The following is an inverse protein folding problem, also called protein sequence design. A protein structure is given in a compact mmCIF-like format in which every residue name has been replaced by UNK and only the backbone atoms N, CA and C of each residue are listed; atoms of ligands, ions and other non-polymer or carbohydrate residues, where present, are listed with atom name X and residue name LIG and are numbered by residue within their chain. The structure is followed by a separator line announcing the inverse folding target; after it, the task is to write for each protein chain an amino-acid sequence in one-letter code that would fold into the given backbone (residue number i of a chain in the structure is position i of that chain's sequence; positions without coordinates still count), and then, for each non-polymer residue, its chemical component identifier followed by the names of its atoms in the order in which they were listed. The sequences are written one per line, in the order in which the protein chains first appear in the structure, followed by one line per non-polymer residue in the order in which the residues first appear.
data_IF_243915827122
#
_entry.id   IF_243915827122
#
_cell.length_a   1.000
_cell.length_b   1.000
_cell.length_c   1.000
_cell.angle_alpha   90.00
_cell.angle_beta   90.00
_cell.angle_gamma   90.00
#
_symmetry.space_group_name_H-M   'P 1'
#
loop_
_entity.id
_entity.type
_entity.pdbx_description
1 polymer ?
#
# COMPACT_ATOMS: atom_id res chain seq x y z
N UNK A 1 -16.79 -19.47 -21.27
CA UNK A 1 -17.36 -18.58 -21.51
C UNK A 1 -17.73 -17.51 -20.14
N UNK A 2 -18.07 -17.90 -18.83
CA UNK A 2 -19.26 -17.72 -18.02
C UNK A 2 -17.91 -16.90 -17.30
N UNK A 3 -16.83 -16.61 -17.22
CA UNK A 3 -15.67 -15.97 -15.93
C UNK A 3 -15.65 -14.74 -15.99
N UNK A 4 -16.07 -13.56 -17.11
CA UNK A 4 -15.72 -12.47 -16.96
C UNK A 4 -16.62 -11.38 -16.22
N UNK A 5 -17.98 -11.50 -15.80
CA UNK A 5 -18.85 -10.88 -15.17
C UNK A 5 -19.06 -11.36 -13.87
N UNK A 6 -18.51 -12.06 -13.19
CA UNK A 6 -17.91 -12.42 -11.81
C UNK A 6 -17.31 -11.54 -10.82
N UNK A 7 -16.08 -10.12 -11.28
CA UNK A 7 -14.97 -9.16 -11.27
C UNK A 7 -16.00 -8.42 -10.35
N UNK A 8 -17.19 -7.55 -10.65
CA UNK A 8 -17.95 -6.78 -10.00
C UNK A 8 -18.45 -7.14 -9.13
N UNK A 9 -19.21 -8.26 -8.87
CA UNK A 9 -19.89 -8.50 -7.43
C UNK A 9 -19.20 -9.38 -6.12
N UNK A 10 -17.77 -9.40 -6.39
CA UNK A 10 -17.19 -10.07 -5.40
C UNK A 10 -16.23 -9.54 -4.70
N UNK A 11 -16.13 -7.99 -4.40
CA UNK A 11 -14.92 -6.64 -4.60
C UNK A 11 -14.71 -6.70 -3.24
N UNK A 12 -14.77 -7.66 -2.12
CA UNK A 12 -13.77 -8.30 -0.51
C UNK A 12 -13.28 -9.77 -1.00
N UNK A 13 -13.79 -9.97 -2.05
CA UNK A 13 -12.53 -11.78 -2.06
C UNK A 13 -11.69 -11.32 -3.43
N UNK A 14 -12.22 -10.52 -4.42
CA UNK A 14 -10.94 -10.72 -5.58
C UNK A 14 -10.51 -9.33 -5.46
N UNK A 15 -10.66 -8.57 -5.27
CA UNK A 15 -9.10 -7.48 -4.75
C UNK A 15 -8.07 -7.71 -3.63
N UNK A 16 -8.51 -8.66 -2.69
CA UNK A 16 -7.58 -9.19 -2.46
C UNK A 16 -7.09 -10.16 -3.12
N UNK A 17 -7.51 -11.31 -4.48
CA UNK A 17 -7.15 -12.43 -4.84
C UNK A 17 -6.65 -11.99 -6.14
N UNK A 18 -7.18 -10.63 -6.82
CA UNK A 18 -6.88 -10.43 -8.06
C UNK A 18 -5.09 -9.74 -7.97
N UNK A 19 -5.38 -8.50 -6.85
CA UNK A 19 -3.95 -8.14 -6.40
C UNK A 19 -2.72 -8.65 -6.09
N UNK A 20 -3.33 -9.65 -5.28
CA UNK A 20 -1.82 -10.71 -4.45
C UNK A 20 -2.74 -12.37 -4.36
N UNK A 21 -2.17 -12.50 -5.59
CA UNK A 21 -2.26 -14.13 -5.84
C UNK A 21 -1.63 -14.53 -4.45
N UNK A 22 -1.48 -14.63 -3.55
CA UNK A 22 -1.09 -15.16 -2.48
C UNK A 22 -2.13 -15.14 -1.08
N UNK A 23 -2.75 -14.29 -1.32
CA UNK A 23 -3.31 -14.11 0.50
C UNK A 23 -4.60 -15.28 0.75
N UNK A 24 -4.65 -16.48 0.27
CA UNK A 24 -5.06 -17.37 0.71
C UNK A 24 -4.53 -18.42 2.30
N UNK A 25 -3.99 -17.98 3.14
CA UNK A 25 -3.49 -18.28 4.32
C UNK A 25 -2.81 -17.21 4.68
N UNK A 26 -2.65 -16.78 6.13
CA UNK A 26 -2.40 -16.15 6.94
C UNK A 26 -0.76 -16.56 7.70
N UNK A 27 -0.64 -17.45 7.21
CA UNK A 27 0.38 -18.16 7.84
C UNK A 27 1.23 -18.87 6.63
N UNK A 28 0.89 -19.12 5.61
CA UNK A 28 1.73 -20.25 4.54
C UNK A 28 2.98 -19.63 4.69
N UNK A 29 4.13 -21.08 4.35
CA UNK A 29 5.68 -20.53 4.56
C UNK A 29 5.61 -20.02 2.53
N UNK A 30 4.30 -20.07 1.69
CA UNK A 30 4.49 -19.90 0.46
C UNK A 30 4.67 -17.85 0.15
N UNK A 31 4.26 -17.17 1.64
CA UNK A 31 4.42 -15.71 2.20
C UNK A 31 5.98 -15.49 2.64
N UNK A 32 6.97 -16.49 2.66
CA UNK A 32 8.01 -16.25 3.04
C UNK A 32 9.35 -15.81 1.86
N UNK A 33 9.02 -14.46 1.87
CA UNK A 33 11.00 -14.15 1.19
C UNK A 33 11.86 -15.27 1.06
N UNK A 34 12.68 -14.98 0.30
CA UNK A 34 13.52 -16.26 -0.02
C UNK A 34 14.91 -15.33 -1.03
N UNK A 35 15.88 -15.86 -0.33
CA UNK A 35 16.96 -15.15 -0.94
C UNK A 35 17.87 -15.93 -1.40
N UNK A 36 18.28 -15.93 -2.64
CA UNK A 36 19.12 -17.16 -3.28
C UNK A 36 20.65 -16.21 -4.34
N UNK A 37 21.78 -17.31 -3.60
CA UNK A 37 23.10 -16.63 -3.66
C UNK A 37 23.39 -16.94 -4.71
N UNK A 38 24.08 -16.00 -5.74
CA UNK A 38 24.87 -16.82 -7.04
C UNK A 38 25.82 -16.95 -7.00
N UNK A 39 26.23 -18.66 -7.23
CA UNK A 39 27.56 -19.28 -7.16
C UNK A 39 28.44 -19.41 -8.49
N UNK A 40 27.88 -17.92 -9.36
CA UNK A 40 28.28 -18.18 -10.71
C UNK A 40 28.05 -19.18 -11.68
N UNK A 41 27.84 -18.76 -12.62
CA UNK A 41 27.36 -19.27 -14.48
C UNK A 41 26.08 -19.75 -13.96
N UNK A 42 25.54 -18.82 -13.41
CA UNK A 42 23.86 -18.73 -13.36
C UNK A 42 23.40 -19.59 -12.64
N UNK A 43 24.31 -20.30 -11.37
CA UNK A 43 24.26 -21.03 -10.63
C UNK A 43 23.47 -20.73 -9.63
N UNK A 44 22.32 -20.82 -9.27
CA UNK A 44 21.71 -20.19 -7.54
C UNK A 44 20.86 -21.34 -6.50
N UNK A 45 21.85 -20.76 -5.33
CA UNK A 45 21.62 -21.67 -4.41
C UNK A 45 20.45 -20.98 -3.38
N UNK A 46 19.72 -21.55 -2.27
CA UNK A 46 19.11 -20.65 -1.81
C UNK A 46 19.91 -20.59 -0.03
N UNK A 47 19.79 -19.14 0.00
CA UNK A 47 20.25 -18.66 1.56
C UNK A 47 19.24 -19.19 2.81
N UNK A 48 19.70 -19.19 4.07
CA UNK A 48 19.19 -19.22 4.84
C UNK A 48 19.69 -17.67 5.93
N UNK A 49 20.07 -17.01 5.40
CA UNK A 49 20.44 -15.73 5.95
C UNK A 49 19.75 -14.89 6.06
N UNK A 50 17.89 -14.96 5.49
CA UNK A 50 17.19 -13.76 5.13
C UNK A 50 15.89 -14.72 6.05
N UNK A 51 15.83 -14.24 7.27
CA UNK A 51 15.11 -14.43 8.13
C UNK A 51 13.87 -13.68 9.03
N UNK A 52 12.38 -13.25 8.24
CA UNK A 52 11.24 -12.41 8.62
C UNK A 52 10.80 -12.74 9.78
N UNK A 53 10.14 -12.12 10.90
CA UNK A 53 9.72 -12.30 11.77
C UNK A 53 8.28 -12.94 11.65
N UNK A 54 7.64 -12.06 10.59
CA UNK A 54 6.13 -12.71 10.33
C UNK A 54 5.88 -12.97 8.78
N UNK A 55 4.64 -13.29 8.62
CA UNK A 55 4.49 -13.55 7.12
C UNK A 55 3.75 -12.90 6.81
N UNK A 56 4.13 -11.88 5.77
CA UNK A 56 3.42 -10.60 5.01
C UNK A 56 3.61 -10.94 3.94
N UNK A 57 2.64 -10.08 2.93
CA UNK A 57 2.90 -9.79 1.24
C UNK A 57 3.93 -9.05 1.41
N UNK A 58 5.06 -8.81 0.92
CA UNK A 58 5.94 -8.32 0.22
C UNK A 58 5.82 -7.66 -0.85
N UNK A 59 6.27 -6.04 -1.30
CA UNK A 59 5.64 -5.50 -2.48
C UNK A 59 7.13 -5.01 -2.88
N UNK A 60 8.15 -4.09 -2.64
CA UNK A 60 9.38 -4.24 -3.13
C UNK A 60 10.37 -4.81 -2.25
N UNK A 61 11.43 -4.31 -2.97
CA UNK A 61 12.96 -4.68 -2.26
C UNK A 61 13.82 -3.57 -3.14
N UNK A 62 14.18 -3.26 -1.74
CA UNK A 62 15.65 -2.23 -2.69
C UNK A 62 16.88 -2.45 -1.91
N UNK A 63 18.00 -1.97 -2.49
CA UNK A 63 19.04 -2.31 -1.81
C UNK A 63 19.66 -1.11 -1.21
N UNK A 64 20.33 -0.71 -0.25
CA UNK A 64 21.32 0.08 0.06
C UNK A 64 22.24 -0.14 1.20
N UNK A 65 23.00 0.49 1.09
CA UNK A 65 23.74 0.68 2.77
C UNK A 65 23.33 1.84 3.33
N UNK A 66 23.05 1.71 4.75
CA UNK A 66 22.12 2.67 5.24
C UNK A 66 23.51 3.51 6.50
N UNK A 67 24.18 2.25 6.45
CA UNK A 67 25.00 2.71 7.94
C UNK A 67 26.15 2.99 7.26
N UNK A 68 26.85 2.86 6.39
CA UNK A 68 27.95 3.32 5.37
C UNK A 68 29.32 1.86 6.16
N UNK A 69 28.54 0.68 6.28
CA UNK A 69 29.88 0.02 6.79
C UNK A 69 30.22 -0.64 5.55
N UNK A 70 29.88 -0.75 4.14
CA UNK A 70 30.35 -1.06 3.04
C UNK A 70 29.58 -2.29 2.62
N UNK A 71 28.72 -2.67 3.73
CA UNK A 71 27.90 -4.19 2.95
C UNK A 71 26.51 -3.84 2.90
N UNK A 72 26.34 -4.52 1.91
CA UNK A 72 24.74 -4.33 1.39
C UNK A 72 23.19 -4.77 2.12
N UNK A 73 22.40 -3.89 2.39
CA UNK A 73 21.39 -4.13 3.44
C UNK A 73 20.21 -4.23 2.70
N UNK A 74 19.28 -4.62 2.96
CA UNK A 74 17.46 -4.71 2.16
C UNK A 74 16.84 -3.34 2.68
N UNK A 75 16.16 -2.87 2.42
CA UNK A 75 14.69 -2.44 2.63
C UNK A 75 13.61 -3.38 1.92
N UNK A 76 12.76 -3.90 2.94
CA UNK A 76 11.60 -4.62 2.53
C UNK A 76 10.29 -4.14 2.83
N UNK A 77 9.27 -4.28 1.82
CA UNK A 77 8.03 -3.20 2.31
C UNK A 77 7.05 -4.03 2.48
N UNK A 78 6.37 -4.08 3.06
CA UNK A 78 4.78 -4.98 2.68
C UNK A 78 3.50 -4.09 2.15
N UNK A 79 3.15 -4.49 1.26
CA UNK A 79 2.25 -4.37 0.44
C UNK A 79 0.60 -4.76 1.04
N UNK A 80 0.24 -5.44 2.16
CA UNK A 80 -0.90 -5.39 2.31
C UNK A 80 -0.91 -7.13 3.47
N UNK A 81 -1.58 -7.01 4.00
CA UNK A 81 -1.60 -7.72 5.42
C UNK A 81 -2.58 -8.74 4.56
N UNK A 82 -2.10 -10.26 4.87
CA UNK A 82 -3.53 -11.04 4.29
C UNK A 82 -4.83 -11.01 4.53
N UNK A 83 -5.81 -10.86 4.30
CA UNK A 83 -7.06 -10.92 4.24
C UNK A 83 -7.59 -9.61 5.01
N UNK A 84 -6.66 -8.34 4.95
CA UNK A 84 -7.14 -7.33 5.72
C UNK A 84 -6.33 -6.25 5.18
N UNK A 85 -7.15 -6.27 3.55
CA UNK A 85 -6.82 -5.00 2.66
C UNK A 85 -6.96 -3.64 3.53
N UNK A 86 -6.00 -2.94 3.21
CA UNK A 86 -6.23 -1.39 3.94
C UNK A 86 -5.80 -1.10 4.82
N UNK A 87 -5.51 -2.18 5.50
CA UNK A 87 -4.79 -2.12 7.39
C UNK A 87 -3.37 -2.13 7.23
N UNK A 88 -2.61 -1.01 8.43
CA UNK A 88 -1.59 -0.48 8.32
C UNK A 88 -0.47 -1.79 8.30
N UNK A 89 0.41 -1.90 7.64
CA UNK A 89 1.88 -2.58 7.69
C UNK A 89 3.14 -1.98 7.71
N UNK A 90 3.85 -2.87 7.80
CA UNK A 90 5.53 -2.84 8.47
C UNK A 90 6.52 -2.77 6.76
N UNK A 91 7.44 -1.72 6.96
CA UNK A 91 8.86 -1.75 6.26
C UNK A 91 9.79 -2.79 7.43
N UNK A 92 10.76 -3.47 6.55
CA UNK A 92 11.54 -4.00 7.06
C UNK A 92 12.73 -4.03 6.81
N UNK A 93 13.55 -3.36 7.43
CA UNK A 93 15.36 -2.60 7.15
C UNK A 93 16.03 -4.09 7.93
N UNK A 94 16.51 -4.78 6.62
CA UNK A 94 17.27 -5.87 7.09
C UNK A 94 19.42 -5.84 6.71
N UNK A 95 19.65 -5.37 7.98
CA UNK A 95 21.11 -5.13 7.87
C UNK A 95 21.63 -6.21 7.58
N UNK A 96 22.56 -6.21 7.09
CA UNK A 96 23.62 -7.82 6.53
C UNK A 96 24.79 -7.22 7.64
N UNK A 97 25.45 -8.63 7.76
CA UNK A 97 26.45 -8.88 8.58
C UNK A 97 27.75 -8.90 8.05
N UNK A 98 27.90 -8.80 6.60
CA UNK A 98 29.05 -8.43 5.35
C UNK A 98 29.44 -10.43 5.06
N UNK A 99 28.28 -10.94 5.80
CA UNK A 99 28.32 -12.65 5.28
C UNK A 99 27.59 -13.06 4.92
N UNK A 100 26.00 -12.55 4.59
CA UNK A 100 24.74 -12.75 4.46
C UNK A 100 23.73 -13.27 5.12
N UNK A 101 24.03 -13.13 6.43
CA UNK A 101 23.69 -13.01 7.31
C UNK A 101 21.98 -11.36 7.80
N UNK A 102 21.13 -11.02 8.05
CA UNK A 102 20.51 -10.79 7.50
C UNK A 102 20.01 -10.01 9.12
N UNK A 103 19.82 -9.11 9.81
CA UNK A 103 18.63 -8.96 10.92
C UNK A 103 18.04 -7.56 11.17
N UNK A 104 16.75 -8.05 11.07
CA UNK A 104 15.71 -6.73 11.37
C UNK A 104 16.36 -5.61 12.12
N UNK A 105 16.53 -4.49 11.94
CA UNK A 105 17.02 -2.98 11.98
C UNK A 105 15.70 -1.72 13.01
N UNK A 106 14.80 -2.77 11.80
CA UNK A 106 13.77 -1.19 11.40
C UNK A 106 12.73 -0.74 12.40
N UNK A 107 13.01 -1.32 13.66
CA UNK A 107 12.17 -1.08 14.94
C UNK A 107 12.71 0.03 15.76
N UNK A 108 14.31 0.28 15.10
CA UNK A 108 14.97 1.24 15.70
C UNK A 108 15.64 2.28 14.53
N UNK A 109 15.70 1.73 13.36
CA UNK A 109 15.55 3.03 12.40
C UNK A 109 15.31 3.26 11.43
N UNK A 110 13.91 2.60 11.06
CA UNK A 110 13.17 2.73 10.70
C UNK A 110 11.20 3.11 11.04
N UNK A 111 11.31 3.28 12.41
CA UNK A 111 9.97 3.63 13.12
C UNK A 111 8.90 4.04 12.28
N UNK A 112 9.30 4.95 11.36
CA UNK A 112 8.22 6.04 10.46
C UNK A 112 7.25 5.49 9.44
N UNK A 113 8.15 3.83 9.35
CA UNK A 113 7.58 2.99 8.17
C UNK A 113 6.69 1.51 9.32
N UNK A 114 6.62 1.96 10.60
CA UNK A 114 5.88 0.65 11.05
C UNK A 114 4.46 0.72 11.18
N UNK A 115 3.63 0.11 11.20
CA UNK A 115 1.95 0.64 11.55
C UNK A 115 1.64 1.36 10.11
N UNK A 116 2.10 1.63 9.32
CA UNK A 116 1.73 2.56 8.10
C UNK A 116 1.03 2.32 7.35
N UNK A 117 1.18 2.78 5.90
CA UNK A 117 0.03 2.83 4.68
C UNK A 117 0.64 1.78 4.14
N UNK A 118 -0.04 0.93 3.17
CA UNK A 118 0.19 0.02 2.38
C UNK A 118 1.53 0.66 1.10
N UNK A 119 2.75 -0.41 1.34
CA UNK A 119 3.39 0.07 0.37
C UNK A 119 3.79 -0.72 -1.07
N UNK A 120 4.09 0.14 -1.80
CA UNK A 120 3.83 -0.57 -3.84
C UNK A 120 5.82 -1.10 -4.05
N UNK A 121 6.08 0.31 -3.88
CA UNK A 121 7.72 0.44 -4.34
C UNK A 121 8.68 1.33 -3.45
N UNK A 122 9.71 1.22 -3.42
CA UNK A 122 10.51 2.01 -3.03
C UNK A 122 11.82 2.28 -3.68
N UNK A 123 12.51 3.29 -3.98
CA UNK A 123 13.95 3.70 -4.22
C UNK A 123 14.51 4.24 -2.93
N UNK A 124 15.85 4.40 -3.64
CA UNK A 124 17.10 4.79 -2.62
C UNK A 124 17.88 5.54 -3.51
N UNK A 125 18.58 6.72 -3.07
CA UNK A 125 19.06 7.96 -3.55
C UNK A 125 19.46 9.19 -2.73
N UNK A 126 20.60 9.41 -2.81
CA UNK A 126 20.79 10.79 -2.12
C UNK A 126 19.84 12.11 -2.87
N UNK A 127 18.80 12.48 -1.69
CA UNK A 127 17.96 13.36 -2.23
C UNK A 127 17.98 14.93 -1.62
N UNK A 128 18.92 15.06 -0.61
CA UNK A 128 19.46 16.12 0.16
C UNK A 128 21.08 16.72 -0.24
N UNK A 129 21.52 16.06 -0.64
CA UNK A 129 23.06 15.92 -1.31
C UNK A 129 24.37 15.62 -0.05
N UNK A 130 23.56 15.07 1.23
CA UNK A 130 24.51 15.40 2.16
C UNK A 130 25.78 14.25 1.71
N UNK A 131 25.22 13.07 0.54
CA UNK A 131 26.17 12.14 0.77
C UNK A 131 25.55 10.98 1.33
N UNK A 132 24.43 10.49 1.83
CA UNK A 132 23.98 9.67 2.84
C UNK A 132 23.04 9.05 1.99
N UNK A 133 22.25 7.68 2.14
CA UNK A 133 21.13 7.31 0.93
C UNK A 133 20.17 7.52 1.39
N UNK A 134 19.29 7.94 0.80
CA UNK A 134 17.88 8.22 1.22
C UNK A 134 16.56 7.20 1.09
N UNK A 135 15.40 7.24 1.41
CA UNK A 135 14.48 6.76 0.89
C UNK A 135 13.08 7.53 0.21
N UNK A 136 12.72 6.76 -1.22
CA UNK A 136 11.09 7.45 -1.58
C UNK A 136 10.63 5.98 -1.57
N UNK A 137 9.58 6.13 -1.17
CA UNK A 137 8.23 5.06 -1.02
C UNK A 137 6.81 5.25 -1.67
N UNK A 138 6.58 4.65 -2.58
CA UNK A 138 5.53 4.66 -3.30
C UNK A 138 3.74 4.20 -2.04
N UNK A 139 2.88 4.11 -1.85
CA UNK A 139 1.86 3.95 -1.28
C UNK A 139 0.65 3.75 -1.67
N UNK A 140 -0.36 2.69 -1.41
CA UNK A 140 -1.30 2.74 -1.77
C UNK A 140 -2.41 3.72 -0.97
N UNK A 141 -3.31 4.45 -1.39
CA UNK A 141 -3.95 5.06 -0.37
C UNK A 141 -3.67 6.39 0.78
N UNK A 142 -2.05 6.42 0.45
CA UNK A 142 -1.66 7.87 1.03
C UNK A 142 -0.60 8.71 0.02
N UNK A 143 0.48 9.18 0.93
CA UNK A 143 1.54 10.26 0.06
C UNK A 143 2.75 9.79 -0.38
N UNK A 144 3.19 9.30 -1.79
CA UNK A 144 4.68 9.34 -1.61
C UNK A 144 5.35 9.63 -0.61
N UNK A 145 6.34 8.55 0.16
CA UNK A 145 6.83 9.24 1.10
C UNK A 145 8.22 9.22 1.04
N UNK A 146 8.68 10.74 1.92
CA UNK A 146 10.06 10.57 1.70
C UNK A 146 10.96 10.31 3.33
N UNK A 147 11.86 9.50 3.57
CA UNK A 147 12.25 9.40 3.96
C UNK A 147 14.01 9.40 4.74
N UNK A 148 14.81 10.73 5.16
CA UNK A 148 15.97 11.48 5.43
C UNK A 148 16.75 10.87 6.14
N UNK A 149 17.41 9.73 5.29
CA UNK A 149 18.90 9.35 6.49
C UNK A 149 19.42 10.39 7.09
N UNK A 150 19.54 10.37 8.43
CA UNK A 150 19.91 10.66 9.36
C UNK A 150 21.07 9.85 10.22
N UNK A 151 22.58 9.64 10.12
CA UNK A 151 23.28 8.83 10.55
C UNK A 151 22.59 7.72 10.88
N UNK A 152 22.26 6.77 9.69
CA UNK A 152 21.52 5.49 9.35
C UNK A 152 20.34 5.37 10.35
N UNK A 153 20.11 6.87 10.62
CA UNK A 153 18.21 6.56 10.81
C UNK A 153 17.16 7.51 9.83
N UNK A 154 16.12 6.88 9.69
CA UNK A 154 15.30 6.89 8.84
C UNK A 154 14.09 8.05 9.47
N UNK A 155 14.09 9.24 8.66
CA UNK A 155 13.12 10.18 9.48
C UNK A 155 12.64 10.72 8.17
N UNK A 156 10.98 10.95 8.62
CA UNK A 156 10.07 11.15 7.19
C UNK A 156 10.23 12.92 7.46
N UNK A 157 9.94 12.80 6.47
CA UNK A 157 9.88 14.69 5.91
C UNK A 157 9.27 14.64 4.34
N UNK A 158 8.01 14.00 4.52
CA UNK A 158 6.87 14.46 2.96
C UNK A 158 6.41 15.34 3.08
N UNK A 159 6.37 16.06 4.35
CA UNK A 159 5.15 17.52 3.97
C UNK A 159 6.79 18.37 4.01
N UNK A 160 7.62 18.27 4.05
CA UNK A 160 8.81 19.30 4.06
C UNK A 160 9.50 19.24 2.55
N UNK A 161 9.41 18.33 2.14
CA UNK A 161 9.39 18.08 0.68
C UNK A 161 8.15 18.50 -0.44
N UNK A 162 7.09 19.13 0.23
CA UNK A 162 5.47 19.42 -0.52
C UNK A 162 4.99 18.23 -1.16
N UNK A 163 5.19 16.81 -0.32
CA UNK A 163 4.02 16.03 -0.93
C UNK A 163 3.22 15.48 -0.14
N UNK A 164 3.00 16.50 1.12
CA UNK A 164 1.95 16.15 2.17
C UNK A 164 0.58 16.04 1.59
N UNK A 165 0.23 16.66 0.89
CA UNK A 165 -1.09 16.04 -0.15
C UNK A 165 -0.80 15.46 -1.12
N UNK A 166 -0.16 14.36 -1.31
CA UNK A 166 0.07 13.55 -2.57
C UNK A 166 -1.01 12.62 -2.42
N UNK A 167 -1.86 12.06 -1.22
CA UNK A 167 -2.48 10.90 -1.34
C UNK A 167 -2.90 10.22 -2.63
N UNK A 168 -2.70 9.04 -2.73
CA UNK A 168 -2.90 8.66 -3.97
C UNK A 168 -3.16 7.01 -3.76
N UNK A 169 -3.09 6.50 -5.22
CA UNK A 169 -2.97 5.23 -5.75
C UNK A 169 -1.62 4.98 -6.65
N UNK A 170 -0.26 5.03 -5.78
CA UNK A 170 1.19 5.33 -6.24
C UNK A 170 1.30 3.89 -6.26
N UNK A 171 1.61 3.05 -7.70
CA UNK A 171 1.84 1.77 -7.90
C UNK A 171 3.72 2.12 -7.55
N UNK A 172 4.41 2.63 -8.59
CA UNK A 172 5.79 2.65 -8.70
C UNK A 172 6.23 4.15 -8.31
N UNK A 173 7.48 4.10 -7.97
CA UNK A 173 8.56 5.58 -7.93
C UNK A 173 9.58 5.63 -8.71
N UNK A 174 10.28 6.10 -9.22
CA UNK A 174 11.56 6.06 -9.82
C UNK A 174 12.25 7.51 -9.78
N UNK A 175 13.84 7.63 -9.44
CA UNK A 175 14.42 8.50 -9.08
C UNK A 175 15.71 9.09 -10.28
N UNK A 176 15.37 10.13 -11.13
CA UNK A 176 16.05 10.39 -12.21
C UNK A 176 16.51 11.97 -12.11
N UNK A 177 17.82 12.42 -12.46
CA UNK A 177 17.87 14.10 -12.87
C UNK A 177 17.05 14.00 -14.06
N UNK A 178 16.20 14.51 -14.61
CA UNK A 178 15.22 15.21 -15.30
C UNK A 178 15.68 16.38 -15.90
N UNK A 179 16.14 16.93 -15.61
CA UNK A 179 16.51 18.70 -15.63
C UNK A 179 18.09 18.96 -16.09
N UNK A 180 18.95 18.10 -15.40
CA UNK A 180 20.25 17.58 -15.60
C UNK A 180 21.11 19.20 -14.58
N UNK A 181 20.46 19.25 -13.37
CA UNK A 181 20.43 20.29 -12.76
C UNK A 181 21.27 19.94 -11.91
N UNK A 182 21.28 18.23 -11.61
CA UNK A 182 22.74 17.94 -10.49
C UNK A 182 21.85 16.80 -9.49
N UNK A 183 20.46 17.67 -9.29
CA UNK A 183 19.34 17.03 -8.17
C UNK A 183 18.51 15.78 -8.41
N UNK A 184 18.03 15.16 -7.55
CA UNK A 184 17.33 13.48 -7.95
C UNK A 184 15.68 14.17 -7.74
N UNK A 185 15.09 14.03 -8.76
CA UNK A 185 13.53 14.39 -9.19
C UNK A 185 12.92 12.75 -8.82
N UNK A 186 11.61 13.14 -8.62
CA UNK A 186 10.83 12.25 -7.92
C UNK A 186 9.81 11.64 -9.11
N UNK A 187 9.80 10.74 -10.30
CA UNK A 187 8.77 10.30 -11.08
C UNK A 187 7.99 9.41 -10.49
N UNK A 188 6.42 9.73 -10.09
CA UNK A 188 5.89 8.72 -9.53
C UNK A 188 4.58 8.42 -10.38
N UNK A 189 4.71 7.01 -10.81
CA UNK A 189 3.33 6.41 -11.40
C UNK A 189 2.18 6.25 -10.02
N UNK A 190 0.58 6.84 -10.35
CA UNK A 190 0.12 6.68 -10.20
C UNK A 190 -0.74 5.69 -10.90
N UNK A 191 -2.34 5.52 -10.28
CA UNK A 191 -3.74 5.06 -10.86
C UNK A 191 -4.21 5.49 -12.58
N UNK A 192 -4.01 6.79 -12.62
CA UNK A 192 -4.05 7.97 -13.62
C UNK A 192 -5.47 8.15 -14.17
N UNK A 193 -5.33 9.05 -14.65
CA UNK A 193 -6.53 9.96 -15.33
C UNK A 193 -7.81 9.09 -16.18
N UNK A 194 -7.32 8.22 -16.47
CA UNK A 194 -8.54 6.92 -17.53
C UNK A 194 -8.67 6.22 -16.71
N UNK A 195 -9.59 6.66 -15.63
CA UNK A 195 -10.18 5.02 -15.07
C UNK A 195 -11.81 5.86 -14.57
N UNK A 196 -12.54 5.01 -14.23
CA UNK A 196 -13.77 5.32 -13.72
C UNK A 196 -13.91 6.21 -12.62
N UNK A 197 -12.95 6.67 -11.88
CA UNK A 197 -13.00 7.45 -10.61
C UNK A 197 -12.24 8.63 -11.15
N UNK A 198 -13.46 9.32 -11.04
CA UNK A 198 -13.26 10.97 -11.86
C UNK A 198 -12.85 12.12 -10.46
N UNK A 199 -13.28 12.02 -9.02
CA UNK A 199 -13.06 12.66 -7.97
C UNK A 199 -12.40 12.33 -7.25
N UNK A 200 -11.82 12.45 -5.59
CA UNK A 200 -11.66 11.76 -4.50
C UNK A 200 -12.32 10.31 -4.25
N UNK A 201 -11.66 9.29 -4.07
CA UNK A 201 -12.43 8.23 -3.94
C UNK A 201 -11.96 8.01 -2.45
N UNK A 202 -13.01 7.46 -1.77
CA UNK A 202 -13.12 7.16 -0.41
C UNK A 202 -13.30 4.96 0.27
N UNK A 203 -12.45 4.73 0.44
CA UNK A 203 -12.84 3.22 1.04
C UNK A 203 -13.25 3.37 2.67
N UNK A 204 -14.10 2.88 2.68
CA UNK A 204 -14.57 3.04 3.77
C UNK A 204 -14.51 0.86 4.32
N UNK A 205 -13.53 0.48 5.83
CA UNK A 205 -13.07 -0.65 6.32
C UNK A 205 -13.88 -0.53 7.06
N UNK A 206 -14.52 -1.80 7.64
CA UNK A 206 -15.29 -1.57 9.21
C UNK A 206 -15.97 -3.39 8.71
N UNK A 207 -16.08 -4.02 9.98
CA UNK A 207 -17.32 -5.34 10.04
C UNK A 207 -19.00 -4.59 9.92
N UNK A 208 -19.04 -4.39 9.00
CA UNK A 208 -20.50 -3.42 9.13
C UNK A 208 -21.69 -4.18 9.44
N UNK A 209 -21.43 -5.70 9.58
CA UNK A 209 -22.57 -6.96 9.79
C UNK A 209 -22.44 -7.68 10.90
N UNK A 210 -21.32 -7.33 11.71
CA UNK A 210 -20.77 -7.93 12.81
C UNK A 210 -20.47 -9.26 12.02
N UNK A 211 -20.08 -10.05 11.52
CA UNK A 211 -20.27 -11.06 11.13
C UNK A 211 -18.66 -12.06 11.20
N UNK A 212 -17.73 -10.52 11.99
CA UNK A 212 -16.15 -11.02 11.72
C UNK A 212 -15.02 -10.95 10.37
N UNK A 213 -15.69 -10.41 9.57
CA UNK A 213 -15.08 -9.99 8.77
C UNK A 213 -14.98 -9.00 8.53
N UNK A 214 -13.89 -7.91 7.94
CA UNK A 214 -14.05 -6.79 6.97
C UNK A 214 -14.85 -6.72 5.76
N UNK A 215 -15.95 -5.65 6.08
CA UNK A 215 -16.15 -5.54 4.93
C UNK A 215 -15.70 -4.01 4.25
N UNK A 216 -15.68 -3.93 2.80
CA UNK A 216 -15.07 -2.82 2.34
C UNK A 216 -15.90 -2.20 1.28
N UNK A 217 -16.22 -0.79 1.48
CA UNK A 217 -17.34 -0.01 1.06
C UNK A 217 -16.43 1.37 0.34
N UNK A 218 -16.39 1.01 -1.18
CA UNK A 218 -15.88 1.95 -2.20
C UNK A 218 -16.93 3.07 -2.54
N UNK A 219 -16.21 4.46 -2.12
CA UNK A 219 -17.17 5.61 -2.44
C UNK A 219 -16.27 6.29 -3.46
N UNK A 220 -17.32 7.34 -3.71
CA UNK A 220 -16.39 8.65 -4.67
C UNK A 220 -17.51 9.73 -4.42
N UNK A 221 -16.72 10.78 -4.30
CA UNK A 221 -16.81 12.17 -4.25
C UNK A 221 -18.19 12.68 -5.65
N UNK A 222 -19.00 12.86 -5.03
CA UNK A 222 -20.13 14.07 -5.92
C UNK A 222 -20.71 15.06 -5.38
N UNK A 223 -20.40 16.27 -5.57
CA UNK A 223 -20.77 17.56 -5.15
C UNK A 223 -20.35 17.91 -3.71
N UNK A 224 -19.51 17.20 -3.34
CA UNK A 224 -18.76 17.37 -1.47
C UNK A 224 -19.26 15.90 -0.59
N UNK A 225 -20.23 15.24 -1.18
CA UNK A 225 -20.71 13.96 -0.66
C UNK A 225 -20.24 13.19 -1.39
N UNK A 226 -20.14 11.70 -0.20
CA UNK A 226 -19.72 10.60 -0.74
C UNK A 226 -21.14 9.55 -1.12
N UNK A 227 -20.81 8.71 -2.07
CA UNK A 227 -21.79 7.84 -2.83
C UNK A 227 -21.14 6.74 -2.63
N UNK A 228 -21.44 5.26 -2.35
CA UNK A 228 -21.03 3.90 -2.95
C UNK A 228 -21.14 4.02 -4.06
N UNK A 229 -19.68 3.30 -4.86
CA UNK A 229 -20.08 2.79 -6.29
C UNK A 229 -20.72 1.55 -6.64
N UNK A 230 -20.54 0.80 -5.62
CA UNK A 230 -21.02 -0.41 -5.86
C UNK A 230 -22.77 -0.09 -6.06
N UNK A 231 -23.65 -1.17 -6.99
CA UNK A 231 -24.91 -0.86 -7.05
C UNK A 231 -25.38 -1.43 -5.98
N UNK A 232 -26.86 -1.03 -5.52
CA UNK A 232 -27.71 -1.43 -4.80
C UNK A 232 -27.71 -2.92 -4.17
N UNK A 233 -27.62 -3.78 -5.43
CA UNK A 233 -27.54 -5.50 -5.81
C UNK A 233 -26.45 -5.89 -4.69
N UNK A 234 -25.35 -5.24 -5.41
CA UNK A 234 -24.07 -5.93 -5.20
C UNK A 234 -23.41 -5.84 -3.47
N UNK A 235 -24.05 -4.19 -3.09
CA UNK A 235 -23.82 -3.53 -1.48
C UNK A 235 -24.72 -4.41 -0.89
N UNK A 236 -26.22 -4.80 -0.77
CA UNK A 236 -26.83 -5.79 -0.80
C UNK A 236 -26.75 -7.62 -0.71
N UNK A 237 -25.63 -8.04 -1.70
CA UNK A 237 -25.50 -9.04 -1.34
C UNK A 237 -23.83 -9.39 -0.91
N UNK A 238 -23.14 -8.11 -0.29
CA UNK A 238 -21.82 -7.99 0.50
C UNK A 238 -22.67 -7.63 1.76
N UNK A 239 -23.52 -6.87 1.96
CA UNK A 239 -24.37 -6.47 3.04
C UNK A 239 -25.84 -7.14 3.06
N UNK A 240 -26.40 -8.14 3.89
CA UNK A 240 -27.65 -8.68 3.66
C UNK A 240 -28.49 -8.12 4.71
N UNK A 241 -27.87 -7.25 5.70
CA UNK A 241 -28.51 -6.56 6.43
C UNK A 241 -29.33 -5.33 5.85
N UNK A 242 -28.78 -4.74 4.89
CA UNK A 242 -29.40 -3.61 3.76
C UNK A 242 -30.28 -3.85 3.42
N UNK A 243 -30.81 -5.11 3.22
CA UNK A 243 -32.10 -5.65 2.50
C UNK A 243 -32.98 -5.17 2.69
N UNK A 244 -33.32 -4.81 3.96
CA UNK A 244 -34.67 -3.96 4.58
C UNK A 244 -35.00 -2.15 4.43
N UNK A 245 -33.66 -1.78 4.32
CA UNK A 245 -33.10 -0.50 4.45
C UNK A 245 -32.88 0.22 2.26
N UNK A 246 -32.33 -0.61 2.15
CA UNK A 246 -32.65 -0.02 0.52
C UNK A 246 -33.44 -1.33 -0.25
N UNK A 247 -34.72 -0.24 -0.49
CA UNK A 247 -36.16 -1.26 -1.01
C UNK A 247 -35.88 -1.09 -2.77
N UNK A 248 -36.01 0.16 -2.64
CA UNK A 248 -35.71 0.84 -4.30
C UNK A 248 -34.95 1.43 -4.90
N UNK A 249 -34.30 0.98 -6.33
CA UNK A 249 -33.14 1.52 -6.70
C UNK A 249 -33.34 2.91 -7.16
N UNK A 250 -33.98 3.92 -7.28
CA UNK A 250 -34.05 5.54 -7.04
C UNK A 250 -34.09 5.57 -5.95
N UNK A 251 -34.38 5.21 -4.84
CA UNK A 251 -33.91 5.45 -3.45
C UNK A 251 -32.67 5.71 -3.19
N UNK A 252 -31.70 4.90 -3.61
CA UNK A 252 -30.39 4.05 -3.13
C UNK A 252 -29.78 5.64 -4.12
N UNK A 253 -29.84 5.56 -5.77
CA UNK A 253 -29.84 6.45 -6.36
C UNK A 253 -28.78 7.90 -5.88
N UNK A 254 -29.64 7.81 -4.64
CA UNK A 254 -29.74 9.55 -4.40
C UNK A 254 -29.08 9.73 -2.66
N UNK A 255 -28.46 8.49 -2.34
CA UNK A 255 -28.26 7.94 -0.77
C UNK A 255 -27.13 7.85 -0.84
N UNK A 256 -26.45 9.14 0.40
CA UNK A 256 -24.77 9.60 0.52
C UNK A 256 -24.57 7.54 1.65
N UNK A 257 -23.06 7.71 1.62
CA UNK A 257 -22.79 6.56 2.60
C UNK A 257 -23.34 6.97 3.89
N UNK A 258 -23.55 7.93 4.38
CA UNK A 258 -24.11 8.70 5.99
C UNK A 258 -25.34 8.23 5.49
N UNK A 259 -26.43 8.30 4.93
CA UNK A 259 -28.04 8.42 4.58
C UNK A 259 -27.77 6.34 5.18
N UNK A 260 -27.00 5.75 4.16
CA UNK A 260 -27.05 4.30 4.25
C UNK A 260 -26.63 3.53 5.98
N UNK A 261 -25.51 4.19 6.02
CA UNK A 261 -24.92 3.66 7.62
C UNK A 261 -25.49 4.45 8.72
N UNK A 262 -25.31 6.03 8.59
CA UNK A 262 -25.56 6.80 9.61
C UNK A 262 -24.21 7.16 9.82
N UNK A 263 -24.14 8.08 11.23
CA UNK A 263 -22.86 8.81 11.80
C UNK A 263 -22.26 7.57 12.41
N UNK A 264 -23.20 6.97 13.23
CA UNK A 264 -22.97 5.66 14.48
C UNK A 264 -22.23 4.75 13.81
N UNK A 265 -22.93 4.08 12.17
CA UNK A 265 -22.59 3.32 11.66
C UNK A 265 -21.15 3.71 11.13
N UNK A 266 -20.99 4.54 10.73
CA UNK A 266 -19.54 5.38 10.10
C UNK A 266 -18.73 4.84 11.27
N UNK A 267 -19.29 5.47 12.79
CA UNK A 267 -17.69 5.55 13.37
C UNK A 267 -17.02 4.14 14.04
N UNK A 268 -15.89 4.40 13.64
CA UNK A 268 -14.31 3.44 13.71
C UNK A 268 -14.44 2.55 12.97
N UNK A 269 -15.08 3.26 11.14
CA UNK A 269 -14.52 2.17 10.58
C UNK A 269 -13.01 3.38 9.97
N UNK A 270 -12.05 2.65 9.40
CA UNK A 270 -10.81 2.93 8.94
C UNK A 270 -11.28 3.42 7.84
N UNK A 271 -10.68 4.98 7.46
CA UNK A 271 -11.49 5.79 6.22
C UNK A 271 -9.87 6.07 5.74
N UNK A 272 -9.63 5.32 4.15
CA UNK A 272 -8.73 6.07 3.56
C UNK A 272 -9.12 6.34 1.94
N UNK A 273 -8.24 7.76 1.70
CA UNK A 273 -8.53 8.51 0.52
C UNK A 273 -7.65 8.46 -0.56
N UNK A 274 -8.32 8.58 -1.30
CA UNK A 274 -7.20 8.47 -2.51
C UNK A 274 -7.50 10.20 -3.23
N UNK A 275 -7.04 11.52 -3.56
CA UNK A 275 -7.46 12.79 -3.96
C UNK A 275 -6.54 12.97 -5.12
N UNK A 276 -5.20 12.27 -5.14
CA UNK A 276 -4.15 12.35 -6.00
C UNK A 276 -4.60 10.84 -7.42
N UNK A 277 -4.55 11.27 -8.34
CA UNK A 277 -4.81 10.20 -9.29
C UNK A 277 -3.91 10.31 -10.70
N UNK A 278 -3.29 11.50 -11.20
CA UNK A 278 -2.12 11.68 -11.73
C UNK A 278 -1.03 11.09 -11.52
N UNK A 279 -0.09 10.86 -12.64
CA UNK A 279 1.12 10.43 -12.37
C UNK A 279 1.94 11.73 -12.28
N UNK A 280 2.91 11.93 -10.93
CA UNK A 280 3.67 13.40 -11.13
C UNK A 280 5.25 13.13 -11.42
N UNK A 281 5.83 14.03 -11.99
CA UNK A 281 6.98 14.38 -12.01
C UNK A 281 7.60 15.47 -11.19
#
# INVERSE_FOLDING_TARGET
RRRHTRCLSDWSSDVCSSICGRAFSKSSSALKDRLYLNAGDFNFSRSSGLVFPDYFSSSSVSVIDFDEDGDLDLLVTERFHPFRYGTPVNAYLMQNDGRGSFQDVGNEKLMTLKGTSMMTDSKVGDLDGDGDLDLVVATDWDNVKILINQDGKFVEKTEEYGLGHSKGWWKTVELIDVDKDGDLDILAGNHGLNSFFRDTTRLYIKDFDRNGTYDYIFCEKVNGEYYPVADKNDLISQLPILKKKLLYFKDYASMTIEDIFGEQGLKEALVLDASTKATML
#
